data_IF_100986523466
#
_entry.id   IF_100986523466
#
_cell.length_a   1.000
_cell.length_b   1.000
_cell.length_c   1.000
_cell.angle_alpha   90.00
_cell.angle_beta   90.00
_cell.angle_gamma   90.00
#
_symmetry.space_group_name_H-M   'P 1'
#
loop_
_entity.id
_entity.type
_entity.pdbx_description
1 polymer ?
#
# COMPACT_ATOMS: atom_id res chain seq x y z
N UNK A 1 10.55 33.90 49.50
CA UNK A 1 11.34 33.14 48.59
C UNK A 1 11.64 31.63 48.12
N UNK A 2 10.41 31.06 47.79
CA UNK A 2 10.09 29.42 47.77
C UNK A 2 9.02 29.14 46.87
N UNK A 3 8.70 29.86 46.02
CA UNK A 3 7.42 29.40 45.04
C UNK A 3 7.88 29.45 43.71
N UNK A 4 9.13 29.36 42.92
CA UNK A 4 9.51 29.72 41.25
C UNK A 4 10.17 27.78 41.18
N UNK A 5 9.84 27.01 41.82
CA UNK A 5 10.55 25.60 41.27
C UNK A 5 9.45 24.95 40.83
N UNK A 6 8.19 24.98 40.38
CA UNK A 6 6.91 24.31 39.59
C UNK A 6 6.69 24.66 38.08
N UNK A 7 7.82 25.33 37.18
CA UNK A 7 7.26 25.79 36.08
C UNK A 7 8.37 25.12 34.73
N UNK A 8 8.99 23.99 35.38
CA UNK A 8 9.81 22.88 34.60
C UNK A 8 9.82 21.60 34.28
N UNK A 9 8.55 21.28 34.11
CA UNK A 9 8.13 20.12 33.95
C UNK A 9 6.91 19.69 32.69
N UNK A 10 6.76 21.00 31.86
CA UNK A 10 5.44 20.77 31.15
C UNK A 10 5.85 21.25 29.86
N UNK A 11 7.63 21.05 29.30
CA UNK A 11 7.49 20.89 27.97
C UNK A 11 8.32 19.63 27.26
N UNK A 12 7.60 18.87 27.80
CA UNK A 12 7.64 17.23 27.07
C UNK A 12 6.46 16.83 26.15
N UNK A 13 6.53 16.34 25.06
CA UNK A 13 5.54 15.52 24.61
C UNK A 13 4.34 16.58 23.17
N UNK A 14 4.95 17.64 22.48
CA UNK A 14 3.81 17.78 21.54
C UNK A 14 5.01 17.49 20.32
N UNK A 15 5.60 16.51 20.39
CA UNK A 15 5.71 15.99 18.70
C UNK A 15 4.64 15.35 18.50
N UNK A 16 3.55 16.20 17.63
CA UNK A 16 2.60 15.22 16.74
C UNK A 16 3.63 15.45 15.03
N UNK A 17 4.07 14.00 15.14
CA UNK A 17 4.76 13.59 14.12
C UNK A 17 3.58 13.84 12.78
N UNK A 18 3.61 15.07 12.45
CA UNK A 18 2.92 15.33 10.60
C UNK A 18 2.82 13.57 9.65
N UNK A 19 1.70 13.17 10.11
CA UNK A 19 1.25 11.75 9.47
C UNK A 19 0.80 12.05 8.18
N UNK A 20 1.83 11.86 7.08
CA UNK A 20 1.79 11.80 5.72
C UNK A 20 0.61 10.69 5.06
N UNK A 21 -0.16 10.34 4.11
CA UNK A 21 -1.25 10.03 3.41
C UNK A 21 -1.30 9.94 1.99
N UNK A 22 -1.11 8.39 1.54
CA UNK A 22 -1.24 8.45 0.43
C UNK A 22 -2.66 7.67 0.05
N UNK A 23 -3.26 7.59 -0.79
CA UNK A 23 -4.68 7.45 -1.76
C UNK A 23 -4.30 7.09 -3.20
N UNK A 24 -4.78 5.11 -3.05
CA UNK A 24 -5.47 4.76 -4.43
C UNK A 24 -6.59 4.17 -4.51
N UNK A 25 -7.55 4.99 -5.56
CA UNK A 25 -8.72 4.86 -5.43
C UNK A 25 -9.01 4.06 -7.14
N UNK A 26 -10.49 3.65 -7.13
CA UNK A 26 -11.29 3.23 -8.33
C UNK A 26 -12.20 2.87 -8.30
N UNK A 27 -13.42 3.27 -8.74
CA UNK A 27 -15.02 3.21 -8.63
C UNK A 27 -15.11 3.07 -6.93
N UNK A 28 -15.90 2.25 -6.50
CA UNK A 28 -16.12 2.23 -5.14
C UNK A 28 -14.64 1.60 -4.05
N UNK A 29 -13.69 1.39 -4.54
CA UNK A 29 -12.50 0.65 -3.89
C UNK A 29 -11.56 1.94 -3.50
N UNK A 30 -11.09 2.46 -2.31
CA UNK A 30 -10.01 3.35 -2.18
C UNK A 30 -9.04 2.69 -0.82
N UNK A 31 -7.56 2.60 -1.30
CA UNK A 31 -6.40 2.45 -0.02
C UNK A 31 -6.12 3.54 -0.03
N UNK A 32 -5.97 3.73 1.75
CA UNK A 32 -5.27 4.37 2.17
C UNK A 32 -3.86 4.09 3.02
N UNK A 33 -2.59 4.60 2.41
CA UNK A 33 -1.86 4.08 3.49
C UNK A 33 -0.70 5.15 3.29
N UNK A 34 0.07 4.94 4.42
CA UNK A 34 0.84 6.09 5.43
C UNK A 34 1.92 6.32 4.42
N UNK A 35 2.69 7.37 4.25
CA UNK A 35 3.55 8.22 3.44
C UNK A 35 4.72 8.60 4.34
N UNK A 36 6.11 8.36 4.17
CA UNK A 36 7.24 8.91 4.87
C UNK A 36 7.26 9.96 4.22
N UNK A 37 7.55 11.21 5.22
CA UNK A 37 8.57 12.04 4.77
C UNK A 37 9.95 12.04 4.11
N UNK A 38 9.99 13.08 2.97
CA UNK A 38 11.70 13.02 2.35
C UNK A 38 12.27 12.51 3.59
N UNK A 39 12.73 12.93 4.33
CA UNK A 39 13.97 12.80 5.33
C UNK A 39 13.88 11.50 5.77
N UNK A 40 12.60 10.64 6.42
CA UNK A 40 12.41 9.81 6.74
C UNK A 40 12.88 8.52 5.05
N UNK A 41 12.09 8.93 4.32
CA UNK A 41 12.40 8.30 3.29
C UNK A 41 13.86 8.31 2.82
N UNK A 42 15.02 9.00 2.76
CA UNK A 42 16.24 9.51 2.82
C UNK A 42 16.69 8.61 3.32
N UNK A 43 16.19 8.42 4.54
CA UNK A 43 17.35 7.28 5.91
C UNK A 43 16.89 5.55 5.27
N UNK A 44 15.85 5.49 4.93
CA UNK A 44 15.80 4.09 4.75
C UNK A 44 16.66 3.36 3.80
N UNK A 45 16.68 3.86 2.34
CA UNK A 45 17.52 4.04 1.07
C UNK A 45 18.71 3.52 1.53
N UNK A 46 19.28 1.77 1.45
CA UNK A 46 20.32 1.73 2.28
C UNK A 46 20.12 0.33 3.24
N UNK A 47 19.10 0.64 4.04
CA UNK A 47 18.48 -0.37 5.17
C UNK A 47 17.44 -1.57 4.87
N UNK A 48 17.33 -1.82 4.06
CA UNK A 48 16.14 -3.15 4.20
C UNK A 48 15.04 -2.56 4.25
N UNK A 49 14.37 -1.66 4.69
CA UNK A 49 13.31 -0.80 5.12
C UNK A 49 12.07 -0.34 3.98
N UNK A 50 10.85 -0.67 4.30
CA UNK A 50 10.37 -0.55 3.66
C UNK A 50 9.44 0.78 3.25
N UNK A 51 10.42 1.21 1.66
CA UNK A 51 9.88 3.04 0.92
C UNK A 51 8.76 3.00 0.63
N UNK A 52 8.72 4.23 0.37
CA UNK A 52 7.30 4.84 -0.16
C UNK A 52 6.76 4.43 -1.58
N UNK A 53 7.46 3.65 -2.36
CA UNK A 53 7.36 2.71 -3.70
C UNK A 53 6.64 1.59 -3.54
N UNK A 54 7.28 1.18 -2.58
CA UNK A 54 6.69 0.04 -1.81
C UNK A 54 5.48 0.00 -1.29
N UNK A 55 4.85 0.99 -0.17
CA UNK A 55 4.00 1.42 0.12
C UNK A 55 2.91 1.44 -0.69
N UNK A 56 3.19 2.32 -1.95
CA UNK A 56 2.25 2.52 -2.82
C UNK A 56 2.12 1.33 -3.90
N UNK A 57 3.23 -0.23 -3.93
CA UNK A 57 2.92 -0.74 -4.82
C UNK A 57 1.88 -1.99 -4.32
N UNK A 58 1.90 -2.04 -2.69
CA UNK A 58 1.22 -2.29 -2.08
C UNK A 58 -0.04 -1.85 -1.90
N UNK A 59 -0.36 -0.67 -1.45
CA UNK A 59 -1.61 -0.25 -1.90
C UNK A 59 -2.33 -0.59 -3.26
N UNK A 60 -1.48 -0.57 -4.39
CA UNK A 60 -2.34 -0.55 -5.75
C UNK A 60 -2.63 -2.79 -5.55
N UNK A 61 -1.48 -3.29 -5.14
CA UNK A 61 -2.13 -5.00 -4.70
C UNK A 61 -3.37 -4.80 -4.45
N UNK A 62 -3.66 -4.26 -2.47
CA UNK A 62 -4.79 -4.13 -2.37
C UNK A 62 -6.02 -3.87 -2.96
N UNK A 63 -5.65 -2.85 -3.22
CA UNK A 63 -6.67 -2.29 -4.95
C UNK A 63 -7.24 -3.23 -5.77
N UNK A 64 -6.23 -4.10 -6.03
CA UNK A 64 -6.98 -5.30 -6.86
C UNK A 64 -7.91 -6.16 -6.43
N UNK A 65 -7.39 -6.63 -4.78
CA UNK A 65 -8.09 -7.43 -4.00
C UNK A 65 -9.48 -6.78 -3.88
N UNK A 66 -9.74 -5.69 -3.43
CA UNK A 66 -10.99 -4.96 -3.72
C UNK A 66 -11.83 -4.89 -4.61
N UNK A 67 -11.16 -4.80 -5.73
CA UNK A 67 -12.07 -4.59 -7.11
C UNK A 67 -12.25 -5.90 -7.69
N UNK A 68 -11.22 -7.36 -7.64
CA UNK A 68 -11.71 -8.49 -7.20
C UNK A 68 -12.65 -8.99 -6.74
N UNK A 69 -13.44 -8.30 -5.62
CA UNK A 69 -14.60 -8.99 -5.12
C UNK A 69 -15.82 -7.84 -5.43
N UNK A 70 -15.27 -6.38 -5.74
CA UNK A 70 -16.21 -5.93 -6.58
C UNK A 70 -16.93 -6.68 -7.76
N UNK A 71 -15.51 -6.96 -9.11
CA UNK A 71 -16.52 -7.89 -10.05
C UNK A 71 -16.98 -8.92 -9.86
N UNK A 72 -16.55 -9.63 -8.57
CA UNK A 72 -17.40 -11.05 -8.22
C UNK A 72 -19.00 -10.80 -8.04
N UNK A 73 -19.46 -9.45 -7.48
CA UNK A 73 -20.49 -8.77 -7.31
C UNK A 73 -21.16 -7.88 -8.24
N UNK A 74 -20.17 -7.74 -8.96
CA UNK A 74 -20.94 -7.17 -10.16
C UNK A 74 -20.02 -6.93 -11.77
N UNK A 75 -20.31 -7.86 -12.75
CA UNK A 75 -18.98 -8.37 -13.81
C UNK A 75 -19.06 -7.00 -15.10
N UNK A 76 -18.16 -6.00 -13.98
CA UNK A 76 -18.38 -4.41 -14.75
C UNK A 76 -16.87 -4.75 -15.74
N UNK A 77 -16.81 -4.61 -16.55
CA UNK A 77 -16.28 -4.47 -17.67
C UNK A 77 -14.63 -3.62 -17.28
N UNK A 78 -15.13 -2.09 -16.46
CA UNK A 78 -14.07 -1.13 -16.70
C UNK A 78 -13.29 -1.98 -15.01
N UNK A 79 -13.89 -2.76 -14.26
CA UNK A 79 -13.22 -2.98 -13.07
C UNK A 79 -12.21 -4.02 -13.91
N UNK A 80 -12.72 -5.10 -14.28
CA UNK A 80 -12.13 -5.97 -15.17
C UNK A 80 -10.30 -5.86 -16.11
N UNK A 81 -10.85 -4.71 -16.69
CA UNK A 81 -9.72 -3.90 -17.10
C UNK A 81 -8.40 -3.12 -16.30
N UNK A 82 -9.18 -2.73 -14.97
CA UNK A 82 -8.28 -2.61 -14.31
C UNK A 82 -7.75 -3.32 -13.45
N UNK A 83 -8.11 -4.75 -13.10
CA UNK A 83 -7.50 -5.84 -12.56
C UNK A 83 -6.33 -6.33 -13.21
N UNK A 84 -7.06 -6.56 -14.91
CA UNK A 84 -5.30 -6.45 -15.46
C UNK A 84 -4.49 -5.98 -15.81
N UNK A 85 -4.84 -4.56 -15.78
CA UNK A 85 -3.76 -3.40 -15.45
C UNK A 85 -2.64 -3.80 -14.34
N UNK A 86 -3.33 -4.01 -13.07
CA UNK A 86 -2.36 -3.74 -11.97
C UNK A 86 -2.06 -5.17 -11.87
N UNK A 87 -2.77 -6.10 -12.62
CA UNK A 87 -1.79 -7.30 -12.68
C UNK A 87 -0.51 -7.66 -13.60
N UNK A 88 -0.38 -6.85 -14.54
CA UNK A 88 -0.04 -6.52 -15.53
C UNK A 88 1.12 -5.44 -15.63
N UNK A 89 1.50 -5.02 -14.46
CA UNK A 89 2.38 -3.67 -13.83
C UNK A 89 3.63 -4.36 -13.44
N UNK A 90 4.54 -3.47 -13.67
CA UNK A 90 5.55 -4.03 -13.50
C UNK A 90 6.69 -3.31 -11.53
N UNK A 91 6.04 -3.88 -11.03
CA UNK A 91 6.29 -3.24 -9.36
C UNK A 91 7.91 -3.69 -9.48
N UNK A 92 8.49 -2.96 -8.98
CA UNK A 92 9.92 -2.57 -8.25
C UNK A 92 10.12 -3.48 -6.98
N UNK A 93 9.33 -3.91 -6.16
CA UNK A 93 9.16 -4.57 -5.17
C UNK A 93 8.63 -5.90 -4.90
N UNK A 94 7.45 -6.16 -5.90
CA UNK A 94 6.50 -7.32 -6.31
C UNK A 94 7.45 -7.75 -7.82
N UNK A 95 8.35 -7.87 -7.99
CA UNK A 95 8.68 -8.60 -9.27
C UNK A 95 8.01 -9.88 -9.24
N UNK A 96 7.39 -9.93 -10.63
CA UNK A 96 6.50 -11.56 -10.89
C UNK A 96 7.56 -12.31 -11.85
N UNK A 97 8.58 -13.01 -11.35
CA UNK A 97 9.54 -13.68 -11.14
C UNK A 97 9.02 -14.62 -12.37
N UNK A 98 7.69 -14.83 -12.62
CA UNK A 98 7.10 -15.54 -13.77
C UNK A 98 6.55 -14.64 -14.84
N UNK A 99 7.02 -13.73 -15.92
CA UNK A 99 6.54 -13.57 -17.15
C UNK A 99 5.40 -14.41 -17.63
N UNK A 100 4.40 -13.72 -17.17
CA UNK A 100 3.03 -14.29 -17.56
C UNK A 100 2.74 -15.21 -18.83
N UNK A 101 2.71 -16.45 -18.06
CA UNK A 101 2.28 -17.20 -18.58
C UNK A 101 0.76 -16.74 -18.92
N UNK A 102 -0.40 -16.64 -20.20
CA UNK A 102 -1.42 -16.38 -20.27
C UNK A 102 -2.48 -16.69 -19.11
N UNK A 103 -2.39 -16.11 -17.96
CA UNK A 103 -3.58 -16.53 -17.10
C UNK A 103 -4.85 -15.93 -16.97
N UNK A 104 -5.72 -17.29 -17.61
CA UNK A 104 -6.82 -16.32 -18.34
C UNK A 104 -7.86 -15.54 -16.98
N UNK A 105 -8.15 -14.96 -16.86
CA UNK A 105 -8.95 -13.85 -16.05
C UNK A 105 -9.45 -14.56 -14.72
N UNK A 106 -10.37 -15.63 -15.03
CA UNK A 106 -11.18 -16.53 -14.27
C UNK A 106 -9.93 -16.99 -12.88
N UNK A 107 -8.42 -17.83 -13.98
CA UNK A 107 -7.80 -17.79 -12.42
C UNK A 107 -7.00 -17.01 -12.08
N UNK A 108 -7.36 -15.36 -12.42
CA UNK A 108 -6.79 -14.53 -12.14
C UNK A 108 -7.52 -14.15 -10.79
N UNK A 109 -8.80 -14.12 -10.83
CA UNK A 109 -9.59 -14.26 -9.41
C UNK A 109 -9.98 -15.05 -8.48
N UNK A 110 -9.67 -16.46 -9.09
CA UNK A 110 -9.75 -17.55 -8.58
C UNK A 110 -8.24 -17.33 -7.34
N UNK A 111 -7.12 -17.13 -7.59
CA UNK A 111 -6.31 -17.16 -7.17
C UNK A 111 -5.67 -15.80 -6.53
N UNK A 112 -6.43 -14.54 -6.60
CA UNK A 112 -6.33 -13.35 -6.38
C UNK A 112 -5.74 -12.93 -5.14
N UNK A 113 -6.08 -13.85 -4.20
CA UNK A 113 -5.62 -13.75 -2.72
C UNK A 113 -3.81 -14.28 -2.83
N UNK A 114 -4.06 -15.37 -4.07
CA UNK A 114 -1.72 -15.18 -3.90
C UNK A 114 -1.34 -14.94 -4.81
N UNK A 115 -2.05 -13.59 -5.66
CA UNK A 115 -1.26 -12.93 -6.58
C UNK A 115 -1.36 -11.42 -6.36
N UNK A 116 -1.82 -11.35 -5.12
CA UNK A 116 -2.36 -10.13 -4.64
C UNK A 116 -2.29 -9.71 -3.28
N UNK A 117 -2.20 -10.74 -2.53
CA UNK A 117 -1.95 -10.25 -0.97
C UNK A 117 -0.81 -10.44 -0.80
N UNK A 118 -0.13 -9.34 -0.91
CA UNK A 118 1.79 -9.21 -0.86
C UNK A 118 2.15 -9.69 0.49
N UNK A 119 1.01 -9.53 1.83
CA UNK A 119 1.39 -10.01 2.97
C UNK A 119 1.98 -11.11 3.33
N UNK A 120 1.54 -12.24 2.44
CA UNK A 120 1.66 -13.66 1.97
C UNK A 120 3.18 -13.59 2.19
N UNK A 121 3.87 -12.43 1.61
CA UNK A 121 5.19 -13.11 0.90
C UNK A 121 6.07 -12.23 2.51
N UNK A 122 5.72 -11.82 3.38
CA UNK A 122 6.07 -10.91 4.28
C UNK A 122 6.05 -11.68 5.63
N UNK A 123 5.98 -12.89 5.83
CA UNK A 123 6.08 -13.93 6.46
C UNK A 123 7.38 -14.92 6.46
#
# INVERSE_FOLDING_TARGET
>A
MKLIYLFFLFTIFFSCAEKFTGEVSFKSCTIKYDVLDEKKEHKINGQNRVGNQWRFESAKQELALCLCEKYLQNRDKEIMEKILTIYRDDFQYYHRENKFKPIDFDSILKSRKEIFDYRILAD
#
